data_IF_286450038228
#
_entry.id   IF_286450038228
#
_cell.length_a   1.000
_cell.length_b   1.000
_cell.length_c   1.000
_cell.angle_alpha   90.00
_cell.angle_beta   90.00
_cell.angle_gamma   90.00
#
_symmetry.space_group_name_H-M   'P 1'
#
loop_
_entity.id
_entity.type
_entity.pdbx_description
1 polymer ?
#
# COMPACT_ATOMS: atom_id res chain seq x y z
N UNK A 1 0.54 14.31 -13.12
CA UNK A 1 -0.11 12.84 -13.30
C UNK A 1 -0.77 12.60 -12.90
N UNK A 2 -1.91 12.50 -13.70
CA UNK A 2 -3.53 12.53 -13.67
C UNK A 2 -3.49 10.81 -12.95
N UNK A 3 -4.19 10.56 -11.50
CA UNK A 3 -4.71 9.53 -11.10
C UNK A 3 -6.29 9.40 -12.46
N UNK A 4 -6.19 7.85 -12.68
CA UNK A 4 -7.85 7.31 -12.87
C UNK A 4 -8.50 7.48 -11.73
N UNK A 5 -8.35 7.41 -10.57
CA UNK A 5 -8.86 7.75 -8.58
C UNK A 5 -8.66 9.42 -8.68
N UNK A 6 -9.47 9.70 -8.64
CA UNK A 6 -9.50 11.38 -7.95
C UNK A 6 -10.73 11.53 -7.14
N UNK A 7 -11.80 10.81 -6.63
CA UNK A 7 -12.75 10.73 -5.83
C UNK A 7 -12.54 9.72 -4.39
N UNK A 8 -11.98 9.68 -3.58
CA UNK A 8 -11.46 9.00 -2.48
C UNK A 8 -13.01 7.92 -2.29
N UNK A 9 -14.03 9.12 -2.38
CA UNK A 9 -16.02 8.57 -1.59
C UNK A 9 -16.38 7.62 -2.50
N UNK A 10 -15.68 7.71 -3.95
CA UNK A 10 -16.80 7.18 -5.34
C UNK A 10 -15.50 5.72 -4.77
N UNK A 11 -14.53 5.23 -4.09
CA UNK A 11 -14.17 4.11 -4.37
C UNK A 11 -13.94 3.12 -3.33
N UNK A 12 -14.43 1.62 -3.66
CA UNK A 12 -14.30 0.72 -2.76
C UNK A 12 -13.20 -0.41 -2.75
N UNK A 13 -12.99 -1.11 -2.26
CA UNK A 13 -12.30 -2.30 -2.17
C UNK A 13 -12.71 -3.41 -3.64
N UNK A 14 -14.54 -3.10 -3.55
CA UNK A 14 -15.25 -4.12 -4.93
C UNK A 14 -14.24 -3.70 -6.16
N UNK A 15 -14.87 -2.19 -6.22
CA UNK A 15 -14.98 -1.25 -7.51
C UNK A 15 -12.88 -1.30 -7.85
N UNK A 16 -11.97 -1.64 -7.05
CA UNK A 16 -10.79 -2.15 -7.35
C UNK A 16 -10.37 -2.80 -7.39
N UNK A 17 -10.99 -4.20 -7.53
CA UNK A 17 -10.86 -5.65 -7.97
C UNK A 17 -10.16 -6.16 -6.64
N UNK A 18 -9.87 -6.03 -5.77
CA UNK A 18 -9.90 -6.62 -4.33
C UNK A 18 -10.07 -7.51 -3.71
N UNK A 19 -10.35 -8.84 -3.88
CA UNK A 19 -11.05 -10.18 -3.14
C UNK A 19 -10.48 -10.43 -1.89
N UNK A 20 -11.12 -9.95 -0.61
CA UNK A 20 -10.73 -9.93 0.81
C UNK A 20 -11.61 -11.34 1.18
N UNK A 21 -10.51 -11.88 2.15
CA UNK A 21 -11.38 -12.93 2.96
C UNK A 21 -12.32 -12.46 3.87
N UNK A 22 -13.08 -13.57 4.97
CA UNK A 22 -13.59 -13.20 5.90
C UNK A 22 -13.22 -12.51 7.14
N UNK A 23 -12.12 -11.91 7.24
CA UNK A 23 -11.38 -10.63 7.80
C UNK A 23 -11.53 -9.36 7.95
N UNK A 24 -11.98 -9.93 6.13
CA UNK A 24 -11.45 -7.86 5.71
C UNK A 24 -10.55 -7.67 4.87
N UNK A 25 -9.54 -8.77 4.94
CA UNK A 25 -8.02 -8.51 4.39
C UNK A 25 -7.57 -9.18 2.93
N UNK A 26 -6.60 -8.78 2.73
CA UNK A 26 -5.85 -9.18 1.18
C UNK A 26 -4.36 -9.45 1.30
N UNK A 27 -4.14 -10.34 0.58
CA UNK A 27 -2.42 -10.74 0.57
C UNK A 27 -2.24 -9.98 -0.84
N UNK A 28 -0.67 -9.00 -0.02
CA UNK A 28 0.04 -8.70 -1.63
C UNK A 28 1.75 -9.28 -1.44
N UNK A 29 2.04 -9.44 -2.78
CA UNK A 29 3.22 -10.07 -2.71
C UNK A 29 4.08 -8.61 -3.17
N UNK A 30 5.68 -8.50 -2.85
CA UNK A 30 6.53 -7.69 -3.16
C UNK A 30 8.14 -8.43 -3.16
N UNK A 31 8.52 -8.64 -4.61
CA UNK A 31 9.64 -9.35 -4.57
C UNK A 31 9.90 -10.77 -4.01
N UNK A 32 8.93 -11.20 -3.79
CA UNK A 32 8.48 -12.36 -2.90
C UNK A 32 8.49 -13.00 -2.09
N UNK A 33 8.10 -11.49 -1.17
CA UNK A 33 7.53 -11.78 0.28
C UNK A 33 6.24 -11.32 0.53
N UNK A 34 5.30 -11.69 1.66
CA UNK A 34 3.79 -11.97 1.13
C UNK A 34 3.67 -10.94 2.28
N UNK A 35 2.91 -9.86 2.10
CA UNK A 35 2.47 -8.95 3.24
C UNK A 35 0.43 -9.07 3.19
N UNK A 36 0.15 -8.82 4.09
CA UNK A 36 -1.48 -8.50 4.63
C UNK A 36 -1.55 -7.77 5.13
N UNK A 37 -2.69 -6.57 4.22
CA UNK A 37 -3.54 -5.77 4.93
C UNK A 37 -5.12 -5.58 5.02
N UNK A 38 -5.63 -4.58 5.47
CA UNK A 38 -7.25 -4.83 5.75
C UNK A 38 -7.44 -4.43 4.32
N UNK A 39 -8.53 -4.41 4.12
CA UNK A 39 -9.16 -2.84 2.99
C UNK A 39 -9.76 -1.79 3.44
N UNK A 40 -10.22 -1.59 4.79
CA UNK A 40 -10.13 -0.52 5.48
C UNK A 40 -8.68 0.00 5.35
N UNK A 41 -7.90 -0.14 5.47
CA UNK A 41 -6.41 0.49 6.00
C UNK A 41 -6.13 0.96 4.82
N UNK A 42 -6.49 0.32 3.52
CA UNK A 42 -6.29 0.53 1.89
C UNK A 42 -6.67 1.80 1.81
N UNK A 43 -8.46 1.70 2.46
CA UNK A 43 -9.01 3.15 1.45
C UNK A 43 -8.36 4.04 2.05
N UNK A 44 -8.64 3.99 3.75
CA UNK A 44 -7.72 4.97 4.51
C UNK A 44 -6.70 5.80 4.39
N UNK A 45 -5.81 4.97 4.13
CA UNK A 45 -4.80 5.60 3.24
C UNK A 45 -4.66 6.02 1.97
N UNK A 46 -5.36 5.59 0.69
CA UNK A 46 -5.97 6.16 -0.69
C UNK A 46 -6.37 7.76 0.16
N UNK A 47 -7.64 7.82 0.85
CA UNK A 47 -8.31 8.89 0.55
C UNK A 47 -7.12 9.97 1.15
N UNK A 48 -6.37 9.70 2.38
CA UNK A 48 -5.11 10.45 2.80
C UNK A 48 -3.97 11.36 1.88
N UNK A 49 -3.89 10.46 1.06
CA UNK A 49 -2.72 10.70 -0.38
C UNK A 49 -3.74 11.37 -1.38
N UNK A 50 -4.67 11.56 -1.72
CA UNK A 50 -5.73 12.52 -2.16
C UNK A 50 -5.76 13.68 -1.68
N UNK A 51 -5.83 13.86 -0.42
CA UNK A 51 -5.66 15.03 0.28
C UNK A 51 -4.51 15.87 0.68
N UNK A 52 -3.25 15.01 0.00
CA UNK A 52 -1.44 15.50 0.26
C UNK A 52 -1.22 16.31 -0.89
N UNK A 53 -0.80 17.30 -0.92
CA UNK A 53 -0.34 18.22 -1.94
C UNK A 53 0.55 16.92 -2.75
N UNK A 54 0.76 16.88 -4.33
CA UNK A 54 1.40 16.02 -5.31
C UNK A 54 2.54 16.03 -5.10
N UNK A 55 3.88 16.93 -4.19
CA UNK A 55 4.97 17.16 -4.18
C UNK A 55 5.25 16.19 -3.01
N UNK A 56 4.65 16.80 -1.94
CA UNK A 56 4.79 15.89 -0.44
C UNK A 56 4.61 14.59 -0.88
N UNK A 57 3.30 14.12 -1.87
CA UNK A 57 3.50 12.87 -1.78
C UNK A 57 4.47 11.81 -2.60
N UNK A 58 4.98 12.71 -3.12
CA UNK A 58 6.02 12.25 -3.55
C UNK A 58 7.27 12.15 -3.25
N UNK A 59 7.26 12.62 -1.99
CA UNK A 59 8.60 12.73 -1.50
C UNK A 59 8.48 11.36 -0.51
N UNK A 60 7.05 11.11 0.22
CA UNK A 60 6.76 10.05 1.08
C UNK A 60 6.55 9.06 0.24
N UNK A 61 6.55 8.72 -0.94
CA UNK A 61 6.82 7.37 -1.95
C UNK A 61 7.75 7.04 -2.04
N UNK A 62 8.84 7.68 -2.08
CA UNK A 62 10.24 7.90 -2.37
C UNK A 62 10.94 7.39 -1.65
N UNK A 63 10.67 7.35 -0.22
CA UNK A 63 10.90 7.20 1.21
C UNK A 63 10.58 5.98 1.19
N UNK A 64 9.56 5.82 1.15
CA UNK A 64 8.64 4.54 1.82
C UNK A 64 9.40 3.01 0.82
N UNK A 65 9.16 3.42 -0.40
CA UNK A 65 10.04 2.53 -0.94
C UNK A 65 11.46 2.26 -0.74
N UNK A 66 12.13 3.36 -0.69
CA UNK A 66 14.29 2.64 0.37
C UNK A 66 13.58 1.92 1.41
N UNK A 67 12.79 2.38 2.08
CA UNK A 67 12.76 1.88 3.88
C UNK A 67 11.80 0.41 3.67
N UNK A 68 11.20 0.00 2.50
CA UNK A 68 10.53 -1.44 1.81
C UNK A 68 11.88 -2.36 1.80
N UNK A 69 12.43 -1.72 0.29
CA UNK A 69 13.94 -2.20 -0.24
C UNK A 69 15.20 -2.60 1.20
N UNK A 70 15.55 -1.77 1.89
CA UNK A 70 15.95 -2.12 3.41
C UNK A 70 15.06 -3.05 3.84
N UNK A 71 13.71 -3.14 4.22
CA UNK A 71 13.29 -4.46 5.17
C UNK A 71 13.48 -5.55 4.27
N UNK A 72 13.32 -5.67 3.18
CA UNK A 72 13.07 -7.06 2.36
C UNK A 72 14.39 -7.23 1.87
N UNK A 73 15.29 -6.75 2.39
CA UNK A 73 16.69 -7.15 2.66
C UNK A 73 17.33 -7.41 3.46
N UNK A 74 17.17 -6.93 4.17
CA UNK A 74 17.44 -7.45 6.04
C UNK A 74 16.47 -8.70 6.37
N UNK A 75 15.09 -9.09 5.50
CA UNK A 75 14.13 -9.81 6.21
C UNK A 75 13.41 -9.12 7.05
N UNK A 76 11.82 -8.91 6.66
CA UNK A 76 11.06 -8.04 7.63
C UNK A 76 10.69 -8.98 8.80
N UNK A 77 11.31 -10.43 8.96
CA UNK A 77 10.71 -11.59 10.52
C UNK A 77 12.31 -10.81 10.88
N UNK A 78 13.55 -10.06 11.18
CA UNK A 78 14.26 -9.67 11.43
C UNK A 78 14.12 -8.65 11.64
N UNK A 79 13.40 -7.29 11.64
CA UNK A 79 13.52 -5.95 12.20
C UNK A 79 12.72 -5.69 13.50
N UNK A 80 13.29 -5.15 14.28
CA UNK A 80 12.77 -4.77 15.75
C UNK A 80 11.40 -4.04 15.30
N UNK A 81 10.74 -3.54 16.48
CA UNK A 81 9.12 -3.77 16.53
C UNK A 81 9.10 -2.12 15.98
N UNK A 82 10.18 -0.97 16.15
CA UNK A 82 9.74 0.29 15.62
C UNK A 82 10.29 -0.11 14.03
N UNK A 83 11.36 -0.47 13.36
CA UNK A 83 11.31 -1.05 12.10
C UNK A 83 10.40 -1.20 10.90
N UNK A 84 9.61 -2.89 12.18
CA UNK A 84 8.83 -3.45 11.58
C UNK A 84 7.58 -2.57 11.48
N UNK A 85 7.41 -1.72 11.91
CA UNK A 85 6.13 -1.07 12.07
C UNK A 85 6.43 -0.15 10.69
N UNK A 86 7.42 0.38 10.76
CA UNK A 86 7.61 1.47 9.98
C UNK A 86 7.60 0.96 8.60
N UNK A 87 7.96 -0.24 8.24
CA UNK A 87 8.13 -1.46 6.95
C UNK A 87 6.65 -1.48 6.88
N UNK A 88 6.01 -1.85 7.80
CA UNK A 88 4.42 -2.37 7.43
C UNK A 88 3.52 -1.09 7.18
N UNK A 89 3.76 0.34 7.64
CA UNK A 89 3.05 1.15 7.49
C UNK A 89 3.26 1.54 5.70
N UNK A 90 4.83 1.66 5.30
CA UNK A 90 5.31 2.00 4.02
C UNK A 90 5.12 0.93 2.96
N UNK A 91 5.13 -0.15 3.28
CA UNK A 91 3.72 -0.63 2.41
C UNK A 91 2.48 -0.62 1.91
N UNK A 92 1.90 -0.03 3.46
CA UNK A 92 0.63 0.45 2.59
C UNK A 92 0.39 1.65 2.18
N UNK A 93 1.16 2.53 2.57
CA UNK A 93 1.55 3.99 1.72
C UNK A 93 2.02 3.44 -0.28
N UNK A 94 2.95 2.98 -0.04
CA UNK A 94 3.50 2.46 -1.13
C UNK A 94 2.17 1.54 -2.21
N UNK A 95 1.46 0.71 -1.44
CA UNK A 95 0.19 -0.41 -2.09
C UNK A 95 -1.02 0.74 -2.77
N UNK A 96 -1.23 1.48 -1.54
CA UNK A 96 -1.98 2.97 -1.71
C UNK A 96 -2.04 3.57 -3.18
N UNK A 97 -0.85 3.97 -3.65
CA UNK A 97 -0.26 4.48 -4.40
C UNK A 97 -0.66 4.18 -5.99
N UNK A 98 -0.22 2.21 -5.49
CA UNK A 98 -0.26 1.35 -7.22
C UNK A 98 -1.75 1.38 -7.23
N UNK A 99 -2.41 1.58 -5.81
CA UNK A 99 -4.03 1.30 -6.22
C UNK A 99 -4.74 2.53 -7.15
N UNK A 100 -4.25 3.77 -6.30
CA UNK A 100 -5.00 5.32 -7.31
C UNK A 100 -4.45 5.02 -8.53
N UNK A 101 -2.98 4.34 -8.99
CA UNK A 101 -2.71 4.67 -10.40
C UNK A 101 -3.62 3.23 -11.15
N UNK A 102 -4.45 2.52 -10.48
CA UNK A 102 -4.89 1.13 -11.33
C UNK A 102 -3.63 0.30 -11.74
N UNK A 103 -2.52 0.17 -10.92
CA UNK A 103 -1.50 -0.52 -10.95
C UNK A 103 -1.25 -1.59 -9.71
N UNK A 104 -1.80 -1.81 -8.91
CA UNK A 104 -2.33 -2.54 -7.85
C UNK A 104 -2.30 -4.40 -8.08
N UNK A 105 -2.92 -4.48 -9.54
CA UNK A 105 -3.49 -6.01 -9.45
C UNK A 105 -2.15 -6.79 -10.00
N UNK A 106 -0.96 -6.29 -10.51
CA UNK A 106 0.28 -7.40 -10.20
C UNK A 106 0.81 -7.85 -9.13
N UNK A 107 0.24 -7.06 -8.22
CA UNK A 107 1.49 -7.57 -6.57
C UNK A 107 -0.06 -8.41 -5.96
N UNK A 108 -1.54 -8.58 -6.35
CA UNK A 108 -2.04 -9.29 -5.34
C UNK A 108 -1.80 -10.68 -5.02
N UNK A 109 -1.82 -11.21 -4.59
CA UNK A 109 -1.39 -12.93 -4.28
C UNK A 109 -2.52 -13.39 -4.96
N UNK A 110 -2.27 -14.33 -5.85
CA UNK A 110 -3.56 -15.00 -6.37
C UNK A 110 -4.41 -16.25 -5.63
#
# INVERSE_FOLDING_TARGET
MTFPIKDADAVDIETLGIALDDEGTFTLTIKGYSHRLTGEELLEEMRDQLDVRSSVRGALLRKAEKDILFGLKKGPERLDGEARAAFDLNVLIWFADKALKGAHQGYLAK
#
